data_IF_651994590874
#
_entry.id   IF_651994590874
#
_cell.length_a   1.000
_cell.length_b   1.000
_cell.length_c   1.000
_cell.angle_alpha   90.00
_cell.angle_beta   90.00
_cell.angle_gamma   90.00
#
_symmetry.space_group_name_H-M   'P 1'
#
loop_
_entity.id
_entity.type
_entity.pdbx_description
1 polymer ?
#
# COMPACT_ATOMS: atom_id res chain seq x y z
N UNK A 1 -2.54 0.63 -40.52
CA UNK A 1 -3.21 1.28 -39.15
C UNK A 1 -1.92 1.05 -38.21
N UNK A 2 -1.62 2.79 -38.11
CA UNK A 2 0.32 2.68 -37.17
C UNK A 2 -0.06 2.76 -35.95
N UNK A 3 0.74 1.18 -35.34
CA UNK A 3 0.77 1.22 -34.40
C UNK A 3 1.60 2.12 -33.71
N UNK A 4 0.17 2.36 -32.35
CA UNK A 4 0.50 3.54 -31.23
C UNK A 4 1.81 3.60 -30.97
N UNK A 5 2.72 3.88 -31.02
CA UNK A 5 4.14 3.84 -30.02
C UNK A 5 3.80 3.96 -28.48
N UNK A 6 3.71 2.48 -27.75
CA UNK A 6 4.05 2.65 -26.61
C UNK A 6 4.67 3.53 -26.06
N UNK A 7 4.34 4.36 -24.93
CA UNK A 7 4.76 5.06 -23.88
C UNK A 7 5.77 4.30 -23.29
N UNK A 8 6.97 4.28 -23.15
CA UNK A 8 7.73 3.67 -21.82
C UNK A 8 7.79 4.30 -19.88
N UNK A 9 7.14 3.05 -19.42
CA UNK A 9 6.67 3.73 -17.92
C UNK A 9 8.00 3.54 -17.15
N UNK A 10 8.46 4.57 -16.47
CA UNK A 10 9.31 4.53 -15.70
C UNK A 10 9.14 4.25 -14.62
N UNK A 11 9.84 3.96 -13.32
CA UNK A 11 9.72 3.07 -12.58
C UNK A 11 8.89 3.55 -11.20
N UNK A 12 8.47 4.80 -11.57
CA UNK A 12 7.89 6.03 -10.67
C UNK A 12 6.29 5.05 -10.85
N UNK A 13 6.11 5.48 -12.39
CA UNK A 13 4.57 5.28 -12.73
C UNK A 13 4.28 3.50 -12.76
N UNK A 14 5.58 2.72 -12.73
CA UNK A 14 5.08 1.11 -12.36
C UNK A 14 4.66 1.16 -10.87
N UNK A 15 5.35 1.85 -10.25
CA UNK A 15 5.02 1.70 -8.34
C UNK A 15 3.64 2.68 -8.53
N UNK A 16 3.30 3.49 -8.75
CA UNK A 16 1.91 4.20 -9.00
C UNK A 16 0.78 2.85 -8.86
N UNK A 17 1.20 2.48 -10.09
CA UNK A 17 0.32 1.20 -10.44
C UNK A 17 -0.31 0.17 -9.55
N UNK A 18 1.14 -0.25 -8.91
CA UNK A 18 0.72 -0.80 -7.55
C UNK A 18 -0.07 0.01 -6.57
N UNK A 19 0.21 1.27 -6.59
CA UNK A 19 -0.16 1.97 -5.30
C UNK A 19 -1.78 1.85 -5.91
N UNK A 20 -2.15 2.37 -6.93
CA UNK A 20 -3.59 2.02 -7.14
C UNK A 20 -4.03 0.86 -7.11
N UNK A 21 -3.62 0.13 -7.38
CA UNK A 21 -4.22 -1.45 -6.49
C UNK A 21 -4.40 -1.48 -5.56
N UNK A 22 -3.32 -1.36 -4.88
CA UNK A 22 -3.68 -1.29 -3.38
C UNK A 22 -4.65 -0.74 -2.65
N UNK A 23 -5.24 0.49 -3.06
CA UNK A 23 -6.02 1.48 -2.87
C UNK A 23 -7.92 0.75 -3.07
N UNK A 24 -7.96 -0.34 -3.65
CA UNK A 24 -8.79 -1.20 -4.32
C UNK A 24 -9.46 -1.71 -2.91
N UNK A 25 -8.57 -2.39 -2.28
CA UNK A 25 -8.76 -2.89 -1.07
C UNK A 25 -8.58 -1.92 0.42
N UNK A 26 -8.07 -0.95 0.51
CA UNK A 26 -8.65 -0.05 1.03
C UNK A 26 -9.96 0.57 0.99
N UNK A 27 -10.47 0.48 -0.50
CA UNK A 27 -11.96 1.57 -0.69
C UNK A 27 -13.06 0.47 -0.08
N UNK A 28 -12.63 -0.85 0.05
CA UNK A 28 -13.07 -2.36 -0.04
C UNK A 28 -13.80 -2.22 1.82
N UNK A 29 -12.49 -1.75 2.42
CA UNK A 29 -12.38 -1.87 3.98
C UNK A 29 -13.33 -0.57 4.55
N UNK A 30 -13.57 0.48 3.28
CA UNK A 30 -14.42 1.77 3.85
C UNK A 30 -15.67 1.36 3.68
N UNK A 31 -16.18 0.68 2.50
CA UNK A 31 -17.24 0.82 1.84
C UNK A 31 -18.15 -0.55 2.70
N UNK A 32 -17.28 -1.67 2.95
CA UNK A 32 -17.63 -2.54 4.13
C UNK A 32 -18.01 -1.73 5.37
N UNK A 33 -17.30 -1.01 6.00
CA UNK A 33 -17.24 -0.09 7.12
C UNK A 33 -18.52 0.68 6.99
N UNK A 34 -19.15 1.62 6.18
CA UNK A 34 -20.42 1.84 5.74
C UNK A 34 -21.18 1.15 5.84
N UNK A 35 -21.54 0.19 5.31
CA UNK A 35 -22.37 -0.96 5.14
C UNK A 35 -22.80 -1.31 6.86
N UNK A 36 -21.35 -1.12 7.64
CA UNK A 36 -21.42 -1.90 9.43
C UNK A 36 -22.86 -0.77 9.98
N UNK A 37 -22.17 0.70 9.70
CA UNK A 37 -22.67 1.99 9.79
C UNK A 37 -24.26 2.20 9.40
N UNK A 38 -24.40 2.16 8.69
CA UNK A 38 -25.50 2.09 8.08
C UNK A 38 -26.67 1.29 8.64
N UNK A 39 -26.24 0.05 8.75
CA UNK A 39 -26.89 -0.86 9.38
C UNK A 39 -27.15 -0.91 10.82
N UNK A 40 -26.02 -0.23 11.36
CA UNK A 40 -26.43 0.23 12.81
C UNK A 40 -27.71 1.63 13.34
N UNK A 41 -27.34 2.02 12.33
CA UNK A 41 -28.66 3.51 12.33
C UNK A 41 -29.68 3.20 11.80
N UNK A 42 -29.90 2.27 10.52
CA UNK A 42 -30.72 1.97 10.20
C UNK A 42 -32.65 1.72 10.93
N UNK A 43 -32.31 1.74 11.95
CA UNK A 43 -33.38 1.73 13.07
C UNK A 43 -33.39 2.15 14.64
N UNK A 44 -32.30 3.21 14.06
CA UNK A 44 -32.22 4.51 15.18
C UNK A 44 -31.54 3.67 16.73
N UNK A 45 -31.99 4.11 17.80
CA UNK A 45 -31.45 3.92 19.04
C UNK A 45 -32.65 4.04 20.21
N UNK A 46 -33.77 4.51 19.58
CA UNK A 46 -34.87 5.49 20.73
C UNK A 46 -35.66 3.67 21.56
N UNK A 47 -35.48 3.15 21.55
CA UNK A 47 -35.55 2.29 22.71
C UNK A 47 -34.48 1.43 23.23
N UNK A 48 -33.22 2.16 22.46
CA UNK A 48 -32.28 1.31 23.51
C UNK A 48 -31.86 1.33 24.82
N UNK A 49 -32.73 2.48 25.49
CA UNK A 49 -32.15 3.20 26.72
C UNK A 49 -33.52 2.27 27.65
N UNK A 50 -35.01 2.24 27.51
CA UNK A 50 -36.06 1.16 28.08
C UNK A 50 -35.40 -0.67 27.99
N UNK A 51 -35.48 -0.82 26.40
CA UNK A 51 -35.10 -1.92 25.70
C UNK A 51 -34.02 -2.44 25.44
N UNK A 52 -32.30 -2.24 26.14
CA UNK A 52 -31.85 -2.40 25.61
C UNK A 52 -31.09 -3.84 24.92
N UNK A 53 -31.55 -4.68 25.75
CA UNK A 53 -31.39 -6.61 25.00
C UNK A 53 -32.37 -6.64 23.89
N UNK A 54 -33.32 -6.24 23.86
CA UNK A 54 -34.66 -6.40 22.71
C UNK A 54 -33.60 -5.46 21.34
N UNK A 55 -33.54 -4.34 21.59
CA UNK A 55 -32.48 -4.02 20.68
C UNK A 55 -31.51 -4.35 19.90
N UNK A 56 -30.62 -5.16 20.74
CA UNK A 56 -29.23 -6.09 20.72
C UNK A 56 -29.78 -7.10 20.25
N UNK A 57 -30.71 -8.00 20.25
CA UNK A 57 -31.43 -9.17 19.91
C UNK A 57 -31.55 -8.43 18.15
N UNK A 58 -32.42 -7.79 18.38
CA UNK A 58 -33.02 -6.94 16.44
C UNK A 58 -31.49 -6.78 15.58
N UNK A 59 -30.62 -6.25 16.09
CA UNK A 59 -29.22 -5.83 15.73
C UNK A 59 -28.15 -7.15 15.19
N UNK A 60 -28.38 -7.90 16.31
CA UNK A 60 -27.69 -8.88 15.89
C UNK A 60 -28.64 -9.80 14.76
N UNK A 61 -29.93 -10.17 14.68
CA UNK A 61 -30.46 -10.84 13.67
C UNK A 61 -30.39 -10.16 12.19
N UNK A 62 -29.87 -9.05 12.18
CA UNK A 62 -29.37 -8.37 10.67
C UNK A 62 -27.78 -9.01 10.64
N UNK A 63 -27.12 -9.79 11.44
CA UNK A 63 -25.91 -10.24 10.79
C UNK A 63 -25.31 -11.25 9.71
N UNK A 64 -26.75 -11.87 9.66
CA UNK A 64 -27.08 -12.62 8.03
C UNK A 64 -27.10 -11.61 7.02
N UNK A 65 -28.33 -10.98 7.01
CA UNK A 65 -28.36 -9.77 5.51
C UNK A 65 -26.78 -8.98 5.42
N UNK A 66 -26.20 -8.57 6.39
CA UNK A 66 -25.01 -7.47 6.07
C UNK A 66 -24.04 -8.82 5.66
N UNK A 67 -23.84 -10.10 5.69
CA UNK A 67 -22.60 -11.09 5.73
C UNK A 67 -22.81 -11.20 4.24
N UNK A 68 -24.29 -11.53 3.80
CA UNK A 68 -24.72 -11.10 2.25
C UNK A 68 -24.32 -10.68 1.41
N UNK A 69 -24.92 -9.24 1.69
CA UNK A 69 -24.43 -7.74 1.06
C UNK A 69 -22.38 -8.09 1.04
N UNK A 70 -21.69 -8.17 1.98
CA UNK A 70 -20.59 -7.80 2.43
C UNK A 70 -19.44 -9.06 1.47
N UNK A 71 -19.81 -10.40 1.14
CA UNK A 71 -19.48 -11.05 0.37
C UNK A 71 -19.73 -10.50 -1.10
N UNK A 72 -21.04 -10.17 -1.94
CA UNK A 72 -20.93 -9.60 -3.01
C UNK A 72 -19.87 -8.78 -3.30
N UNK A 73 -19.59 -7.48 -2.29
CA UNK A 73 -18.56 -6.58 -2.57
C UNK A 73 -17.88 -7.06 -2.24
N UNK A 74 -17.00 -8.01 -1.56
CA UNK A 74 -15.92 -8.07 -1.35
C UNK A 74 -15.31 -9.53 -2.55
N UNK A 75 -16.50 -10.20 -3.12
CA UNK A 75 -16.12 -10.81 -4.61
C UNK A 75 -15.95 -9.63 -5.78
N UNK A 76 -16.64 -8.74 -5.97
CA UNK A 76 -16.24 -7.82 -6.74
C UNK A 76 -15.35 -7.07 -6.52
N UNK A 77 -14.95 -6.18 -5.93
CA UNK A 77 -13.65 -5.91 -5.44
C UNK A 77 -12.48 -6.49 -5.72
N UNK A 78 -12.03 -7.75 -5.28
CA UNK A 78 -11.19 -8.84 -5.33
C UNK A 78 -11.06 -9.15 -6.72
N UNK A 79 -12.19 -9.27 -8.01
CA UNK A 79 -12.04 -9.42 -9.18
C UNK A 79 -11.44 -8.35 -10.08
N UNK A 80 -11.78 -7.22 -9.54
CA UNK A 80 -11.20 -5.93 -10.36
C UNK A 80 -9.89 -6.14 -9.71
N UNK A 81 -9.49 -6.50 -8.56
CA UNK A 81 -8.03 -6.17 -8.15
C UNK A 81 -7.10 -7.52 -8.75
N UNK A 82 -7.69 -8.43 -8.99
CA UNK A 82 -6.84 -9.64 -9.49
C UNK A 82 -6.47 -9.48 -11.10
N UNK A 83 -7.63 -8.83 -11.93
CA UNK A 83 -7.28 -8.15 -13.29
C UNK A 83 -6.08 -7.72 -13.32
N UNK A 84 -5.90 -6.39 -12.10
CA UNK A 84 -4.92 -5.40 -12.30
C UNK A 84 -3.86 -6.09 -11.76
N UNK A 85 -3.65 -6.60 -11.05
CA UNK A 85 -2.49 -7.91 -10.29
C UNK A 85 -1.74 -8.45 -11.66
N UNK A 86 -2.42 -9.54 -12.17
CA UNK A 86 -2.48 -9.85 -13.31
C UNK A 86 -1.68 -8.78 -14.33
N UNK A 87 -2.57 -7.68 -14.82
CA UNK A 87 -1.86 -6.58 -15.63
C UNK A 87 -0.29 -5.92 -15.47
N UNK A 88 -0.23 -5.74 -14.34
CA UNK A 88 1.54 -5.22 -13.16
C UNK A 88 2.16 -6.23 -13.33
N UNK A 89 2.08 -7.29 -12.91
CA UNK A 89 3.28 -8.36 -12.85
C UNK A 89 3.61 -8.85 -14.64
N UNK A 90 2.19 -9.56 -15.01
CA UNK A 90 2.37 -10.43 -16.12
C UNK A 90 2.75 -9.41 -17.27
N UNK A 91 2.22 -8.59 -17.24
CA UNK A 91 2.28 -7.43 -19.04
C UNK A 91 3.15 -6.60 -18.51
N UNK A 92 3.18 -5.62 -17.30
CA UNK A 92 4.21 -4.98 -17.55
C UNK A 92 5.49 -5.26 -16.94
N UNK A 93 5.94 -6.07 -16.14
CA UNK A 93 6.88 -7.11 -15.92
C UNK A 93 7.22 -7.72 -17.05
N UNK A 94 6.99 -7.86 -17.90
CA UNK A 94 7.03 -8.87 -19.07
C UNK A 94 7.99 -7.87 -19.96
N UNK A 95 7.13 -6.59 -20.26
CA UNK A 95 7.81 -5.41 -20.65
C UNK A 95 9.20 -4.57 -20.69
N UNK A 96 9.25 -4.82 -18.83
CA UNK A 96 10.61 -4.49 -18.40
C UNK A 96 11.55 -5.46 -18.93
N UNK A 97 11.20 -6.51 -18.62
CA UNK A 97 11.73 -7.86 -19.22
C UNK A 97 12.85 -7.19 -20.86
N UNK A 98 11.71 -7.01 -21.86
CA UNK A 98 12.15 -6.66 -23.21
C UNK A 98 12.60 -5.58 -23.53
N UNK A 99 12.50 -3.98 -22.72
CA UNK A 99 12.88 -3.06 -22.67
C UNK A 99 14.22 -2.85 -22.14
N UNK A 100 14.62 -4.04 -20.91
CA UNK A 100 16.32 -4.57 -20.86
C UNK A 100 17.29 -5.41 -21.40
N UNK A 101 16.19 -5.64 -22.30
CA UNK A 101 16.93 -6.75 -23.47
C UNK A 101 17.40 -5.48 -24.22
N UNK A 102 16.46 -4.97 -25.07
CA UNK A 102 16.89 -3.92 -26.17
C UNK A 102 18.14 -2.46 -25.76
N UNK A 103 17.71 -2.72 -24.40
CA UNK A 103 19.10 -1.47 -23.93
C UNK A 103 20.72 -2.76 -23.78
N UNK A 104 20.33 -3.91 -23.43
CA UNK A 104 21.63 -4.75 -23.76
C UNK A 104 21.92 -4.89 -25.46
N UNK A 105 21.51 -4.48 -26.34
CA UNK A 105 21.02 -5.17 -27.76
C UNK A 105 20.93 -6.56 -27.78
N UNK A 106 20.27 -6.96 -27.26
CA UNK A 106 19.78 -8.33 -27.26
C UNK A 106 18.20 -8.57 -27.52
N UNK A 107 18.05 -9.96 -28.11
CA UNK A 107 16.81 -10.30 -28.27
C UNK A 107 15.73 -11.07 -26.87
N UNK A 108 14.67 -10.46 -26.37
CA UNK A 108 14.04 -10.90 -25.39
C UNK A 108 13.23 -12.29 -26.15
N UNK A 109 13.15 -13.39 -25.99
CA UNK A 109 12.13 -14.15 -26.12
C UNK A 109 12.77 -15.50 -24.68
N UNK A 110 11.72 -15.76 -24.07
CA UNK A 110 11.46 -16.33 -23.05
C UNK A 110 10.19 -17.02 -22.73
N UNK A 111 9.67 -18.08 -22.77
CA UNK A 111 8.39 -18.43 -22.49
C UNK A 111 8.68 -19.08 -20.62
N UNK A 112 9.99 -18.98 -20.42
CA UNK A 112 10.09 -19.55 -19.29
C UNK A 112 9.51 -17.95 -18.05
N UNK A 113 9.87 -17.22 -18.82
CA UNK A 113 9.92 -15.96 -18.14
C UNK A 113 8.45 -15.54 -17.64
N UNK A 114 7.59 -15.61 -18.88
CA UNK A 114 5.55 -15.54 -18.62
C UNK A 114 5.21 -16.47 -17.43
N UNK A 115 6.01 -18.20 -17.79
CA UNK A 115 5.64 -18.84 -16.62
C UNK A 115 5.69 -18.50 -15.04
N UNK A 116 7.14 -17.67 -15.07
CA UNK A 116 7.80 -16.89 -13.82
C UNK A 116 6.80 -15.62 -13.58
N UNK A 117 6.30 -14.58 -14.17
CA UNK A 117 5.46 -13.85 -14.27
C UNK A 117 3.80 -14.34 -13.90
N UNK A 118 3.36 -15.39 -13.97
CA UNK A 118 2.25 -15.98 -13.70
C UNK A 118 2.30 -16.38 -12.69
N UNK A 119 3.62 -17.05 -12.36
CA UNK A 119 3.80 -17.72 -10.85
C UNK A 119 3.91 -16.66 -9.80
N UNK A 120 3.90 -15.66 -9.71
CA UNK A 120 4.08 -14.38 -9.08
C UNK A 120 2.87 -13.67 -9.25
N UNK A 121 2.54 -13.82 -9.90
CA UNK A 121 0.61 -12.79 -9.83
C UNK A 121 0.03 -13.83 -9.43
N UNK A 122 -0.12 -15.11 -9.42
CA UNK A 122 -0.76 -16.22 -8.98
C UNK A 122 -0.71 -16.30 -7.37
N UNK A 123 0.75 -16.08 -7.00
CA UNK A 123 0.68 -16.07 -5.28
C UNK A 123 0.60 -14.92 -4.84
N UNK A 124 1.01 -13.68 -5.44
CA UNK A 124 0.32 -12.24 -4.55
C UNK A 124 -1.18 -12.02 -4.97
N UNK A 125 -1.95 -13.26 -5.93
CA UNK A 125 -3.58 -12.65 -5.27
C UNK A 125 -3.84 -13.50 -4.73
N UNK A 126 -3.04 -15.25 -4.36
CA UNK A 126 -3.46 -16.05 -3.20
C UNK A 126 -3.11 -15.83 -2.23
N UNK A 127 -2.40 -14.52 -1.72
CA UNK A 127 -1.83 -14.43 -0.41
C UNK A 127 -3.07 -12.96 -0.10
N UNK A 128 -3.22 -12.28 -0.91
CA UNK A 128 -4.15 -11.47 -0.87
C UNK A 128 -5.69 -12.31 -0.38
N UNK A 129 -6.57 -12.85 -1.84
CA UNK A 129 -7.58 -13.93 -1.26
C UNK A 129 -8.00 -14.38 0.02
N UNK A 130 -6.26 -14.65 0.33
CA UNK A 130 -6.87 -16.14 1.18
C UNK A 130 -6.51 -14.82 2.79
N UNK A 131 -6.53 -13.91 3.22
CA UNK A 131 -6.38 -12.54 3.85
C UNK A 131 -7.97 -12.43 3.44
N UNK A 132 -8.53 -11.89 2.24
CA UNK A 132 -9.90 -10.90 1.99
C UNK A 132 -11.18 -11.96 2.39
N UNK A 133 -10.78 -12.89 1.87
CA UNK A 133 -11.95 -14.10 1.36
C UNK A 133 -12.62 -14.47 3.06
N UNK A 134 -11.31 -14.99 3.34
CA UNK A 134 -11.74 -15.72 4.91
C UNK A 134 -11.42 -15.23 6.01
N UNK A 135 -10.34 -13.81 6.13
CA UNK A 135 -10.19 -13.60 7.48
C UNK A 135 -11.36 -12.48 7.30
N UNK A 136 -11.38 -10.96 6.42
CA UNK A 136 -12.29 -10.05 6.72
C UNK A 136 -13.61 -10.34 6.97
N UNK A 137 -14.57 -11.26 6.06
CA UNK A 137 -15.97 -11.06 6.06
C UNK A 137 -16.21 -11.50 7.80
N UNK A 138 -14.78 -12.36 8.47
CA UNK A 138 -15.16 -12.69 9.82
C UNK A 138 -14.98 -11.37 10.66
N UNK A 139 -14.05 -10.74 10.19
CA UNK A 139 -13.30 -9.48 11.29
C UNK A 139 -15.12 -8.08 11.07
N UNK A 140 -15.53 -8.11 9.94
CA UNK A 140 -16.86 -7.62 9.85
C UNK A 140 -17.71 -8.02 10.71
N UNK A 141 -18.35 -9.17 10.74
CA UNK A 141 -19.08 -9.55 11.93
C UNK A 141 -19.03 -9.65 12.98
N UNK A 142 -17.43 -9.71 13.26
CA UNK A 142 -16.88 -9.44 14.57
C UNK A 142 -17.05 -7.89 15.21
N UNK A 143 -16.65 -7.19 13.89
CA UNK A 143 -16.40 -5.72 14.61
C UNK A 143 -17.99 -5.20 14.52
N UNK A 144 -19.25 -5.75 14.04
CA UNK A 144 -20.75 -5.51 14.03
C UNK A 144 -20.92 -5.91 15.60
N UNK A 145 -21.20 -6.97 15.88
CA UNK A 145 -20.82 -7.51 17.24
C UNK A 145 -20.74 -6.51 18.52
N UNK A 146 -19.39 -6.40 18.28
CA UNK A 146 -18.42 -6.06 19.34
C UNK A 146 -19.12 -4.03 19.65
N UNK A 147 -19.61 -3.93 18.42
CA UNK A 147 -20.16 -2.44 18.18
C UNK A 147 -21.46 -2.56 19.21
N UNK A 148 -22.40 -3.30 18.55
CA UNK A 148 -23.72 -3.77 19.42
C UNK A 148 -23.69 -3.78 21.40
N UNK A 149 -22.74 -4.93 21.34
CA UNK A 149 -22.31 -5.35 22.93
C UNK A 149 -21.85 -4.13 23.65
N UNK A 150 -20.59 -3.07 22.64
CA UNK A 150 -20.28 -2.45 23.58
C UNK A 150 -21.61 -0.86 24.35
N UNK A 151 -22.28 -0.68 22.71
CA UNK A 151 -22.89 0.33 22.40
C UNK A 151 -24.18 -0.09 23.60
N UNK A 152 -24.57 -1.12 24.15
CA UNK A 152 -25.15 -1.50 25.12
C UNK A 152 -24.74 -1.55 26.78
N UNK A 153 -23.57 -2.13 26.80
CA UNK A 153 -22.82 -2.18 27.91
C UNK A 153 -22.82 -0.69 28.82
N UNK A 154 -22.09 0.78 27.39
CA UNK A 154 -22.52 1.93 27.76
C UNK A 154 -24.00 2.30 28.62
N UNK A 155 -25.17 2.00 27.65
CA UNK A 155 -25.84 1.98 28.47
C UNK A 155 -26.43 2.05 29.23
N UNK A 156 -26.84 0.74 29.39
CA UNK A 156 -26.96 -0.12 30.51
C UNK A 156 -25.71 0.60 32.08
N UNK A 157 -24.64 0.70 31.99
CA UNK A 157 -24.65 1.26 33.00
C UNK A 157 -24.10 2.92 33.11
N UNK A 158 -24.84 3.60 32.35
CA UNK A 158 -25.32 4.74 32.66
C UNK A 158 -23.82 5.25 31.85
N UNK A 159 -23.23 5.38 31.26
CA UNK A 159 -22.08 6.23 30.71
C UNK A 159 -22.41 7.06 29.60
N UNK A 160 -23.35 6.61 29.31
CA UNK A 160 -23.75 7.99 27.84
C UNK A 160 -25.05 7.49 27.64
N UNK A 161 -25.48 8.23 26.73
CA UNK A 161 -27.18 7.98 25.96
C UNK A 161 -26.81 7.32 24.89
N UNK A 162 -27.80 6.51 24.37
CA UNK A 162 -28.06 5.96 23.47
C UNK A 162 -27.38 6.06 22.26
N UNK A 163 -27.79 7.13 21.47
CA UNK A 163 -27.17 7.60 20.30
C UNK A 163 -25.22 8.33 20.91
N UNK A 164 -25.36 9.03 21.80
CA UNK A 164 -23.99 9.34 21.69
C UNK A 164 -23.17 7.66 22.18
N UNK A 165 -23.50 6.87 23.26
CA UNK A 165 -23.15 5.57 23.42
C UNK A 165 -22.46 4.62 21.92
N UNK A 166 -23.59 5.31 21.13
CA UNK A 166 -23.47 4.19 19.73
C UNK A 166 -22.10 4.94 18.59
N UNK A 167 -22.46 6.39 18.67
CA UNK A 167 -21.78 7.17 17.70
C UNK A 167 -20.21 6.94 18.04
N UNK A 168 -19.49 7.07 19.22
CA UNK A 168 -18.76 7.04 19.71
C UNK A 168 -17.98 5.49 19.51
N UNK A 169 -18.98 4.56 19.75
CA UNK A 169 -18.42 3.38 19.35
C UNK A 169 -18.02 2.94 18.17
N UNK A 170 -18.70 3.28 17.30
CA UNK A 170 -18.38 3.34 15.50
C UNK A 170 -17.52 3.83 15.65
N UNK A 171 -17.08 5.25 15.86
CA UNK A 171 -16.03 5.78 15.83
C UNK A 171 -14.60 4.94 16.40
N UNK A 172 -14.95 4.55 17.76
CA UNK A 172 -13.52 3.66 18.07
C UNK A 172 -13.34 2.99 17.11
N UNK A 173 -14.23 2.13 16.74
CA UNK A 173 -13.93 1.01 15.98
C UNK A 173 -13.40 1.26 14.62
N UNK A 174 -14.00 2.01 14.03
CA UNK A 174 -13.35 3.11 12.94
C UNK A 174 -12.17 3.09 13.01
N UNK A 175 -11.64 3.66 13.68
CA UNK A 175 -10.22 3.91 13.99
C UNK A 175 -9.08 2.80 14.38
N UNK A 176 -9.92 1.33 14.26
CA UNK A 176 -8.81 0.48 14.77
C UNK A 176 -8.98 -0.55 13.42
N UNK A 177 -10.02 -0.15 12.48
CA UNK A 177 -10.53 -1.27 11.10
C UNK A 177 -10.68 -2.10 11.12
N UNK A 178 -10.85 -3.09 10.18
CA UNK A 178 -11.05 -4.58 9.90
C UNK A 178 -9.24 -5.34 10.59
N UNK A 179 -9.23 -6.21 10.59
CA UNK A 179 -7.93 -6.97 10.79
C UNK A 179 -8.11 -8.18 9.88
N UNK A 180 -6.49 -8.05 9.07
CA UNK A 180 -7.11 -9.16 8.10
C UNK A 180 -5.99 -10.01 8.39
N UNK A 181 -4.31 -9.08 9.48
CA UNK A 181 -4.07 -10.63 9.70
C UNK A 181 -3.28 -10.52 11.19
N UNK A 182 -3.11 -11.23 11.45
CA UNK A 182 -1.97 -11.08 13.16
C UNK A 182 -0.55 -11.95 12.83
N UNK A 183 0.54 -10.76 12.62
CA UNK A 183 1.77 -11.34 12.40
C UNK A 183 2.76 -12.58 13.98
N UNK A 184 3.79 -13.30 13.79
CA UNK A 184 4.21 -13.57 14.59
C UNK A 184 4.49 -13.58 16.37
N UNK A 185 4.68 -12.25 15.99
CA UNK A 185 5.17 -11.01 17.55
C UNK A 185 3.17 -11.08 17.89
N UNK A 186 2.06 -11.56 17.30
CA UNK A 186 0.71 -10.86 18.07
C UNK A 186 0.57 -9.89 17.30
N UNK A 187 1.32 -9.22 16.74
CA UNK A 187 0.58 -8.23 16.09
C UNK A 187 -0.75 -7.88 14.93
N UNK A 188 -1.66 -7.24 15.23
CA UNK A 188 -2.79 -7.14 14.64
C UNK A 188 -2.49 -6.20 13.70
N UNK A 189 -2.60 -6.10 12.22
CA UNK A 189 -2.80 -5.64 11.23
C UNK A 189 -3.94 -5.52 10.10
N UNK A 190 -4.23 -4.22 9.71
CA UNK A 190 -5.54 -4.02 9.11
C UNK A 190 -4.99 -4.63 7.66
N UNK A 191 -6.49 -5.15 7.38
CA UNK A 191 -6.70 -5.62 5.97
C UNK A 191 -6.13 -4.94 4.81
N UNK A 192 -6.16 -3.57 4.47
CA UNK A 192 -5.72 -2.46 3.99
C UNK A 192 -4.37 -2.46 3.69
N UNK A 193 -3.73 -2.47 5.23
CA UNK A 193 -2.73 -2.20 4.81
C UNK A 193 -1.51 -3.86 4.27
N UNK A 194 -2.05 -4.27 4.77
CA UNK A 194 -1.31 -6.11 4.40
C UNK A 194 -1.43 -6.11 3.12
N UNK A 195 -2.70 -5.90 2.01
CA UNK A 195 -2.87 -5.61 0.84
C UNK A 195 -1.90 -5.00 -0.22
N UNK A 196 -1.76 -3.77 0.99
CA UNK A 196 -0.59 -3.07 0.02
C UNK A 196 0.60 -3.66 0.41
N UNK A 197 0.85 -3.95 1.11
CA UNK A 197 2.23 -4.19 1.46
C UNK A 197 2.84 -5.44 0.90
N UNK A 198 1.89 -6.55 0.67
CA UNK A 198 1.64 -7.44 -0.59
C UNK A 198 1.90 -7.33 -2.05
N UNK A 199 1.27 -6.37 -2.41
CA UNK A 199 0.68 -6.14 -3.92
C UNK A 199 2.32 -5.07 -4.17
N UNK A 200 2.65 -3.97 -3.27
CA UNK A 200 4.07 -3.34 -3.55
C UNK A 200 5.11 -4.13 -3.57
N UNK A 201 5.02 -4.78 -2.77
CA UNK A 201 6.58 -5.73 -2.41
C UNK A 201 7.00 -6.45 -3.48
N UNK A 202 5.69 -6.98 -4.09
CA UNK A 202 5.86 -8.18 -5.30
C UNK A 202 6.05 -7.65 -6.31
N UNK A 203 5.48 -6.33 -7.24
CA UNK A 203 5.37 -5.43 -8.20
C UNK A 203 6.69 -5.01 -8.23
N UNK A 204 7.79 -4.64 -7.09
CA UNK A 204 8.88 -3.84 -6.97
C UNK A 204 10.16 -5.41 -7.17
N UNK A 205 10.11 -5.96 -6.26
CA UNK A 205 10.78 -7.54 -6.91
C UNK A 205 10.36 -8.26 -8.33
N UNK A 206 9.28 -8.54 -8.59
CA UNK A 206 9.46 -8.63 -9.86
C UNK A 206 10.22 -7.38 -11.39
N UNK A 207 9.95 -6.37 -10.63
CA UNK A 207 10.42 -5.13 -11.59
C UNK A 207 11.89 -5.39 -11.75
N UNK A 208 12.23 -5.38 -10.53
CA UNK A 208 13.84 -5.47 -10.89
C UNK A 208 14.24 -6.77 -11.10
N UNK A 209 13.58 -7.87 -10.60
CA UNK A 209 14.10 -9.01 -11.24
C UNK A 209 14.08 -9.51 -12.51
N UNK A 210 12.95 -8.51 -13.13
CA UNK A 210 12.78 -8.59 -14.91
C UNK A 210 13.86 -7.50 -15.41
N UNK A 211 14.47 -6.55 -14.59
CA UNK A 211 15.92 -6.26 -15.19
C UNK A 211 17.24 -6.84 -15.27
N UNK A 212 17.23 -7.55 -13.72
CA UNK A 212 18.35 -8.16 -13.72
C UNK A 212 18.65 -9.71 -14.35
N UNK A 213 17.33 -10.28 -14.86
CA UNK A 213 17.55 -11.32 -15.77
C UNK A 213 17.75 -11.26 -17.46
N UNK A 214 17.80 -10.40 -17.65
CA UNK A 214 18.33 -10.00 -19.23
C UNK A 214 19.82 -10.05 -19.01
N UNK A 215 20.37 -9.74 -18.35
CA UNK A 215 21.40 -9.35 -17.69
C UNK A 215 22.73 -10.76 -17.46
N UNK A 216 21.62 -11.24 -16.32
CA UNK A 216 21.93 -12.65 -16.41
C UNK A 216 22.13 -13.53 -17.04
N UNK A 217 21.20 -13.62 -18.06
CA UNK A 217 21.22 -14.78 -19.34
C UNK A 217 22.61 -14.37 -20.05
N UNK A 218 22.91 -13.13 -20.05
CA UNK A 218 24.22 -11.94 -21.05
C UNK A 218 25.70 -12.87 -20.02
N UNK A 219 25.07 -13.01 -19.28
CA UNK A 219 26.64 -13.37 -18.06
C UNK A 219 27.16 -12.42 -17.01
N UNK A 220 26.36 -11.06 -17.11
CA UNK A 220 26.51 -9.40 -16.69
C UNK A 220 25.65 -9.92 -14.89
N UNK A 221 26.27 -9.81 -13.95
CA UNK A 221 26.11 -9.96 -12.53
C UNK A 221 26.30 -8.64 -12.00
N UNK A 222 26.85 -7.69 -12.70
CA UNK A 222 26.94 -6.20 -12.11
C UNK A 222 25.76 -5.25 -12.10
N UNK A 223 25.52 -4.63 -11.29
CA UNK A 223 24.30 -3.79 -11.55
C UNK A 223 25.01 -2.60 -10.97
N UNK A 224 23.81 -1.45 -11.37
CA UNK A 224 24.20 -0.15 -10.70
C UNK A 224 22.76 0.18 -10.00
N UNK A 225 23.50 0.43 -8.67
CA UNK A 225 22.35 0.62 -7.18
C UNK A 225 21.67 1.98 -7.29
N UNK A 226 20.55 2.14 -7.36
CA UNK A 226 20.34 3.88 -7.98
C UNK A 226 19.99 4.65 -6.39
N UNK A 227 20.43 5.94 -6.99
CA UNK A 227 20.86 6.58 -5.51
C UNK A 227 19.02 7.70 -4.95
N UNK A 228 18.73 7.70 -4.06
CA UNK A 228 17.68 8.61 -3.44
C UNK A 228 18.09 9.50 -2.31
N UNK A 229 17.50 10.54 -1.94
CA UNK A 229 17.38 11.71 -1.14
C UNK A 229 17.13 11.20 -0.22
N UNK A 230 16.50 10.09 0.20
CA UNK A 230 15.45 9.58 1.38
C UNK A 230 16.26 7.85 1.15
N UNK A 231 17.11 6.97 2.02
CA UNK A 231 17.73 5.67 2.19
C UNK A 231 17.50 5.38 3.66
N UNK A 232 17.65 3.78 3.77
CA UNK A 232 17.74 3.42 5.45
C UNK A 232 19.14 3.05 5.25
N UNK A 233 19.35 2.57 6.46
CA UNK A 233 20.50 2.36 6.65
C UNK A 233 21.38 1.26 5.92
N UNK A 234 20.55 0.43 5.66
CA UNK A 234 21.16 -0.84 5.08
C UNK A 234 21.55 -0.91 3.43
N UNK A 235 20.79 0.34 2.77
CA UNK A 235 20.78 0.52 1.56
C UNK A 235 21.70 2.19 1.26
N UNK A 236 21.32 3.20 2.06
CA UNK A 236 22.80 4.13 2.33
C UNK A 236 23.74 3.89 1.41
N UNK A 237 24.58 2.93 2.34
CA UNK A 237 26.15 2.80 1.91
C UNK A 237 26.54 2.30 0.42
N UNK A 238 24.99 1.87 -0.12
CA UNK A 238 25.40 1.27 -1.62
C UNK A 238 24.49 2.21 -2.70
N UNK A 239 23.83 3.06 -2.06
CA UNK A 239 23.14 3.44 -3.05
C UNK A 239 24.12 4.50 -4.18
N UNK A 240 23.89 4.63 -5.39
CA UNK A 240 24.88 5.27 -6.39
C UNK A 240 26.45 4.50 -6.19
N UNK A 241 26.49 2.90 -6.14
CA UNK A 241 27.34 2.43 -5.91
C UNK A 241 26.95 1.10 -7.30
N UNK A 242 27.67 0.01 -7.57
CA UNK A 242 27.61 -1.09 -8.43
C UNK A 242 27.86 -1.99 -7.53
N UNK A 243 27.03 -3.13 -7.43
CA UNK A 243 26.43 -3.85 -6.67
C UNK A 243 26.30 -5.60 -7.27
N UNK A 244 26.84 -6.73 -6.85
CA UNK A 244 26.39 -7.90 -7.34
C UNK A 244 25.75 -8.38 -6.28
N UNK A 245 24.95 -9.93 -6.84
CA UNK A 245 24.22 -10.55 -6.36
C UNK A 245 25.37 -11.94 -5.90
N UNK A 246 26.62 -11.75 -6.45
CA UNK A 246 27.91 -12.64 -6.04
C UNK A 246 28.42 -11.85 -4.90
N UNK A 247 30.29 -12.37 -5.10
CA UNK A 247 31.03 -11.46 -3.98
C UNK A 247 31.52 -9.95 -3.98
N UNK A 248 31.84 -9.40 -3.76
CA UNK A 248 32.38 -8.21 -3.52
C UNK A 248 34.10 -8.26 -4.25
N UNK A 249 34.13 -7.51 -5.05
CA UNK A 249 35.34 -7.36 -5.79
C UNK A 249 35.41 -6.24 -6.44
N UNK A 250 36.32 -6.17 -6.82
CA UNK A 250 37.08 -5.24 -7.77
C UNK A 250 37.88 -5.16 -8.91
N UNK A 251 36.62 -4.71 -10.13
CA UNK A 251 37.04 -4.89 -11.55
C UNK A 251 37.09 -3.63 -12.18
N UNK A 252 37.90 -3.79 -13.18
CA UNK A 252 38.59 -2.46 -13.92
C UNK A 252 38.36 -1.47 -13.05
N UNK A 253 38.87 -1.62 -12.31
CA UNK A 253 38.94 -0.43 -11.08
C UNK A 253 37.89 0.00 -10.59
N UNK A 254 36.87 -0.36 -10.86
CA UNK A 254 35.29 -0.20 -10.02
C UNK A 254 35.32 -1.13 -9.07
N UNK A 255 34.81 -0.53 -7.88
CA UNK A 255 34.70 -1.19 -6.64
C UNK A 255 33.17 -1.75 -6.79
N UNK A 256 33.06 -3.31 -6.38
CA UNK A 256 31.77 -3.60 -6.89
C UNK A 256 31.40 -4.33 -5.24
N UNK A 257 29.78 -3.83 -4.51
CA UNK A 257 29.45 -4.12 -3.30
C UNK A 257 28.82 -5.65 -3.98
N UNK A 258 28.90 -6.53 -2.38
CA UNK A 258 27.80 -8.04 -2.42
C UNK A 258 26.66 -7.31 -2.26
N UNK A 259 25.53 -7.23 -2.31
CA UNK A 259 24.19 -7.25 -1.85
C UNK A 259 24.13 -8.08 -0.56
N UNK A 260 24.33 -9.21 -0.25
CA UNK A 260 24.27 -10.34 0.87
C UNK A 260 24.80 -9.39 2.07
N UNK A 261 25.85 -8.64 1.91
CA UNK A 261 26.36 -7.60 3.42
C UNK A 261 25.44 -6.72 3.35
N UNK A 262 24.51 -6.48 2.80
CA UNK A 262 23.24 -5.47 3.18
C UNK A 262 21.96 -6.15 3.61
N UNK A 263 22.01 -7.24 3.83
CA UNK A 263 20.90 -8.32 3.94
C UNK A 263 19.39 -8.11 2.46
N UNK A 264 20.05 -8.31 1.41
CA UNK A 264 19.48 -8.65 -0.09
C UNK A 264 18.10 -9.57 0.05
N UNK A 265 17.08 -8.31 0.11
CA UNK A 265 15.41 -9.53 0.00
C UNK A 265 15.42 -9.45 1.38
N UNK A 266 15.64 -9.39 2.10
CA UNK A 266 15.33 -9.59 3.94
C UNK A 266 14.25 -8.20 4.08
N UNK A 267 13.32 -8.68 5.06
CA UNK A 267 12.32 -7.66 4.85
C UNK A 267 13.17 -6.15 5.74
N UNK A 268 14.41 -5.99 6.43
CA UNK A 268 15.16 -4.50 6.55
C UNK A 268 16.65 -4.00 5.84
N UNK A 269 16.46 -5.20 4.81
CA UNK A 269 17.69 -4.86 3.83
C UNK A 269 17.50 -4.22 3.22
N UNK A 270 18.65 -4.07 1.56
CA UNK A 270 18.71 -3.93 0.25
C UNK A 270 17.50 -4.96 0.00
N UNK A 271 16.87 -4.39 -1.49
CA UNK A 271 15.64 -4.81 -1.76
C UNK A 271 14.37 -5.69 -1.24
N UNK A 272 14.40 -5.18 -0.11
CA UNK A 272 13.66 -5.64 1.51
C UNK A 272 12.36 -5.02 0.58
N UNK A 273 11.43 -4.89 1.83
CA UNK A 273 10.13 -4.91 2.38
C UNK A 273 10.08 -2.82 1.99
N UNK A 274 9.17 -2.61 1.18
CA UNK A 274 9.21 -0.80 0.63
C UNK A 274 10.78 -0.30 0.27
N UNK A 275 11.57 -1.17 -0.21
CA UNK A 275 12.73 -0.82 -0.72
C UNK A 275 11.88 -0.02 -2.04
N UNK A 276 12.85 1.79 -2.36
CA UNK A 276 12.05 2.17 -3.53
C UNK A 276 13.71 2.00 -4.33
N UNK A 277 14.62 1.43 -4.17
CA UNK A 277 16.12 1.19 -5.08
C UNK A 277 15.64 0.36 -6.29
N UNK A 278 16.31 0.42 -7.26
CA UNK A 278 16.33 -0.07 -9.08
C UNK A 278 17.19 -0.40 -9.24
N UNK A 279 18.09 -1.88 -9.76
CA UNK A 279 18.91 -2.25 -10.14
C UNK A 279 18.69 -1.85 -11.21
N UNK A 280 19.91 -1.58 -12.23
CA UNK A 280 20.02 -1.32 -13.56
C UNK A 280 21.47 -2.09 -14.35
N UNK A 281 21.39 -3.27 -15.15
CA UNK A 281 22.64 -3.55 -15.78
C UNK A 281 23.86 -2.71 -15.73
N UNK A 282 24.83 -2.58 -15.16
CA UNK A 282 26.27 -2.17 -15.78
C UNK A 282 27.82 -3.19 -15.96
N UNK A 283 28.22 -2.91 -17.17
CA UNK A 283 29.53 -3.31 -17.21
C UNK A 283 30.86 -2.35 -16.89
N UNK A 284 31.85 -3.11 -15.72
CA UNK A 284 32.50 -2.43 -15.51
C UNK A 284 33.76 -2.10 -16.66
N UNK A 285 34.44 -1.24 -17.22
CA UNK A 285 34.99 -0.74 -18.28
C UNK A 285 34.34 -0.27 -19.46
N UNK A 286 33.16 -0.50 -19.66
CA UNK A 286 32.20 -0.11 -20.49
C UNK A 286 31.22 0.61 -20.08
N UNK A 287 30.43 0.22 -19.51
CA UNK A 287 29.03 1.50 -19.14
C UNK A 287 29.86 2.61 -18.13
N UNK A 288 29.55 4.13 -18.06
CA UNK A 288 29.59 5.30 -17.15
C UNK A 288 28.86 5.18 -16.34
N UNK A 289 28.89 5.73 -15.24
CA UNK A 289 27.91 6.06 -14.22
C UNK A 289 26.94 6.85 -14.73
N UNK A 290 25.67 6.50 -14.32
CA UNK A 290 24.35 7.35 -14.61
C UNK A 290 24.84 8.91 -13.89
N UNK A 291 24.34 10.12 -14.97
CA UNK A 291 24.67 11.57 -14.54
C UNK A 291 23.07 11.61 -13.63
N UNK A 292 23.48 11.79 -12.35
CA UNK A 292 22.45 12.37 -11.60
C UNK A 292 22.39 13.82 -11.25
N UNK A 293 20.79 14.00 -10.51
CA UNK A 293 20.37 15.52 -9.88
C UNK A 293 21.47 15.76 -9.33
N UNK A 294 22.20 17.25 -9.27
CA UNK A 294 22.93 18.33 -9.00
C UNK A 294 22.61 17.94 -7.01
N UNK A 295 21.16 18.13 -6.64
CA UNK A 295 21.33 18.21 -5.33
C UNK A 295 21.51 16.63 -4.41
N UNK A 296 21.93 15.44 -5.82
CA UNK A 296 21.94 14.23 -4.88
C UNK A 296 23.53 14.07 -5.31
N UNK A 297 24.26 14.26 -5.72
CA UNK A 297 25.81 14.69 -6.17
C UNK A 297 26.84 14.42 -4.62
N UNK A 298 26.18 15.34 -3.50
CA UNK A 298 27.08 15.82 -2.75
C UNK A 298 25.98 14.58 -1.24
N UNK A 299 25.52 14.08 -1.52
CA UNK A 299 24.58 13.33 -0.66
C UNK A 299 24.94 12.24 0.01
N UNK A 300 25.30 12.90 1.60
CA UNK A 300 26.24 11.51 2.48
C UNK A 300 25.41 10.13 3.08
N UNK A 301 25.97 9.60 3.45
CA UNK A 301 24.86 8.21 3.80
C UNK A 301 24.09 8.31 4.79
N UNK A 302 24.81 9.56 5.89
CA UNK A 302 24.35 9.82 7.45
C UNK A 302 23.17 10.79 7.10
N UNK A 303 23.01 11.49 5.94
CA UNK A 303 22.40 12.58 5.62
C UNK A 303 21.33 11.64 4.85
N UNK A 304 21.58 10.83 3.66
CA UNK A 304 20.80 9.79 3.86
C UNK A 304 18.92 9.12 4.07
N UNK A 305 20.25 8.80 5.52
CA UNK A 305 19.51 8.17 6.77
C UNK A 305 18.28 8.97 7.76
N UNK A 306 19.02 10.70 8.07
CA UNK A 306 18.08 11.81 8.33
C UNK A 306 16.86 11.90 7.49
N UNK A 307 17.19 11.92 6.10
CA UNK A 307 15.73 12.11 5.54
C UNK A 307 14.93 11.04 5.16
N UNK A 308 15.64 9.68 5.58
CA UNK A 308 14.57 8.94 5.64
C UNK A 308 13.42 8.76 6.75
N UNK A 309 14.35 9.64 7.78
CA UNK A 309 13.41 9.68 9.19
C UNK A 309 12.26 10.70 8.71
N UNK A 310 13.22 11.45 8.45
CA UNK A 310 12.32 13.38 8.02
C UNK A 310 10.65 12.72 6.63
N UNK A 311 11.42 12.18 6.06
CA UNK A 311 10.15 10.97 5.09
C UNK A 311 9.50 10.41 5.80
N UNK A 312 9.66 9.65 6.69
CA UNK A 312 8.34 8.94 7.33
C UNK A 312 7.81 9.45 8.36
N UNK A 313 8.31 10.72 9.21
CA UNK A 313 6.94 11.97 9.34
C UNK A 313 6.07 12.50 8.25
N UNK A 314 6.39 12.71 7.22
CA UNK A 314 5.34 12.86 5.87
C UNK A 314 4.45 11.76 6.09
N UNK A 315 5.12 10.69 5.76
CA UNK A 315 4.55 10.10 5.43
C UNK A 315 3.29 9.44 6.53
N UNK A 316 3.49 9.57 8.07
CA UNK A 316 2.73 9.65 9.10
C UNK A 316 1.76 10.96 9.28
N UNK A 317 1.93 11.86 9.06
CA UNK A 317 1.21 13.31 8.68
C UNK A 317 -0.03 12.88 7.14
N UNK A 318 0.84 12.46 6.14
CA UNK A 318 -0.48 12.04 4.93
C UNK A 318 -1.60 10.82 5.52
N UNK A 319 -1.20 10.09 6.14
CA UNK A 319 -2.01 8.82 7.00
C UNK A 319 -2.78 9.66 8.08
N UNK A 320 -2.29 10.44 8.67
CA UNK A 320 -2.92 11.09 10.02
C UNK A 320 -4.43 12.31 8.95
N UNK A 321 -3.80 12.89 7.76
CA UNK A 321 -5.09 13.64 6.90
C UNK A 321 -5.83 12.21 6.62
N UNK A 322 -5.63 11.33 5.77
CA UNK A 322 -6.45 10.46 5.41
C UNK A 322 -7.02 9.52 6.44
N UNK A 323 -6.41 9.43 7.46
CA UNK A 323 -7.44 8.94 8.89
C UNK A 323 -8.64 9.57 9.02
N UNK A 324 -8.40 11.23 9.30
CA UNK A 324 -9.50 11.86 9.41
C UNK A 324 -9.95 12.17 8.14
N UNK A 325 -10.14 12.35 6.83
CA UNK A 325 -10.82 11.71 6.18
C UNK A 325 -12.07 11.13 6.70
N UNK A 326 -10.99 10.07 6.62
CA UNK A 326 -12.46 8.42 6.70
C UNK A 326 -13.04 8.66 8.38
N UNK A 327 -12.84 9.54 9.20
CA UNK A 327 -13.65 9.86 10.52
C UNK A 327 -14.59 10.69 9.78
N UNK A 328 -14.28 12.04 9.12
CA UNK A 328 -15.01 12.62 8.67
C UNK A 328 -16.33 11.89 7.71
N UNK A 329 -16.28 11.21 7.05
CA UNK A 329 -17.06 10.68 6.19
C UNK A 329 -18.08 9.29 7.08
N UNK A 330 -17.26 9.29 7.72
CA UNK A 330 -18.23 8.12 9.11
C UNK A 330 -19.31 9.28 9.71
N UNK A 331 -18.61 10.13 10.44
CA UNK A 331 -19.23 11.38 11.27
C UNK A 331 -20.44 11.94 10.05
N UNK A 332 -20.11 11.97 9.14
CA UNK A 332 -21.39 12.77 7.95
C UNK A 332 -22.62 11.45 7.51
N UNK A 333 -22.21 10.36 7.60
CA UNK A 333 -22.99 8.70 7.32
C UNK A 333 -23.62 8.97 8.71
N UNK A 334 -22.99 9.30 10.03
CA UNK A 334 -24.00 9.25 11.22
C UNK A 334 -24.70 10.22 11.53
N UNK A 335 -25.07 11.35 10.45
CA UNK A 335 -25.25 12.79 10.81
C UNK A 335 -25.23 13.38 11.86
N UNK A 336 -23.63 13.73 12.28
CA UNK A 336 -22.92 14.37 13.78
C UNK A 336 -22.46 15.20 13.30
N UNK A 337 -23.56 16.11 13.16
CA UNK A 337 -22.77 17.54 12.87
C UNK A 337 -21.53 18.29 14.00
N UNK A 338 -21.74 17.29 15.17
CA UNK A 338 -20.43 18.15 16.26
C UNK A 338 -19.23 17.03 15.43
N UNK A 339 -19.54 16.40 15.45
CA UNK A 339 -18.02 15.29 14.91
C UNK A 339 -17.74 15.94 13.89
N UNK A 340 -18.86 16.06 12.27
CA UNK A 340 -18.22 16.81 11.40
C UNK A 340 -17.62 17.98 11.20
N UNK A 341 -18.07 18.86 12.04
CA UNK A 341 -17.33 20.34 12.66
C UNK A 341 -15.98 19.91 12.60
N UNK A 342 -15.78 19.19 14.06
CA UNK A 342 -14.51 18.70 14.50
C UNK A 342 -13.65 17.94 13.91
N UNK A 343 -13.92 17.50 12.96
CA UNK A 343 -12.83 16.56 11.95
C UNK A 343 -12.50 18.17 10.61
N UNK A 344 -13.53 18.68 10.11
CA UNK A 344 -13.26 19.42 9.53
C UNK A 344 -12.48 20.53 10.09
N UNK A 345 -12.13 21.04 11.33
CA UNK A 345 -11.59 21.92 11.88
C UNK A 345 -10.07 20.87 11.79
N UNK A 346 -9.93 19.78 12.48
CA UNK A 346 -8.89 18.63 12.55
C UNK A 346 -7.71 18.72 11.03
N UNK A 347 -9.10 18.41 9.66
CA UNK A 347 -8.47 18.12 8.38
C UNK A 347 -7.78 19.80 8.02
N UNK A 348 -8.21 20.86 8.34
CA UNK A 348 -7.53 22.22 7.97
C UNK A 348 -6.35 22.25 8.76
N UNK A 349 -5.88 22.20 9.94
CA UNK A 349 -4.78 21.96 11.03
C UNK A 349 -3.88 21.27 10.56
N UNK A 350 -4.28 19.85 9.80
CA UNK A 350 -3.57 18.95 9.49
C UNK A 350 -2.90 19.34 7.89
N UNK A 351 -3.66 19.62 7.22
CA UNK A 351 -3.50 20.33 6.14
C UNK A 351 -2.21 21.10 6.00
N UNK A 352 -2.50 22.21 7.26
CA UNK A 352 -1.52 23.73 6.76
C UNK A 352 -0.22 23.04 7.94
N UNK A 353 0.03 22.47 8.77
CA UNK A 353 1.30 21.81 8.86
C UNK A 353 1.85 20.29 8.15
N UNK A 354 1.35 20.13 7.58
CA UNK A 354 2.13 18.90 6.29
C UNK A 354 2.65 20.02 5.22
N UNK A 355 1.53 21.29 4.94
CA UNK A 355 2.15 21.76 3.96
C UNK A 355 3.77 22.87 4.28
N UNK A 356 3.69 23.23 5.85
CA UNK A 356 4.73 23.54 6.16
C UNK A 356 5.73 22.80 6.40
N UNK A 357 5.65 21.49 6.67
CA UNK A 357 6.72 20.48 6.95
C UNK A 357 7.38 20.03 5.74
N UNK A 358 6.37 20.17 4.56
CA UNK A 358 6.92 20.13 3.46
C UNK A 358 7.88 21.00 2.50
N UNK A 359 7.04 22.29 2.69
CA UNK A 359 8.29 23.27 2.26
C UNK A 359 9.58 23.67 3.37
N UNK A 360 9.69 22.81 4.49
CA UNK A 360 10.95 23.00 5.37
C UNK A 360 11.91 22.12 4.63
N UNK A 361 11.33 21.23 4.40
CA UNK A 361 12.48 20.18 3.41
C UNK A 361 12.60 19.87 2.49
N UNK A 362 13.40 20.35 1.23
CA UNK A 362 13.13 21.01 -0.03
C UNK A 362 13.36 19.77 -0.86
N UNK A 363 13.47 18.44 -0.39
CA UNK A 363 13.28 17.11 -0.94
C UNK A 363 12.36 16.27 -0.87
N UNK A 364 11.33 16.66 -0.45
CA UNK A 364 10.31 16.42 -0.18
C UNK A 364 9.08 17.27 -0.91
N UNK A 365 8.29 16.10 -1.51
CA UNK A 365 7.64 16.95 -2.08
C UNK A 365 5.94 15.94 -1.15
N UNK A 366 4.43 17.20 -1.78
CA UNK A 366 3.43 16.45 -1.50
C UNK A 366 2.75 15.65 -2.57
N UNK A 367 2.50 14.47 -2.10
CA UNK A 367 1.46 13.76 -3.21
C UNK A 367 0.08 13.53 -2.50
N UNK A 368 -0.38 14.23 -3.18
CA UNK A 368 -2.12 14.21 -2.57
C UNK A 368 -2.65 12.89 -2.61
N UNK A 369 -2.70 12.44 -3.91
CA UNK A 369 -3.58 11.09 -4.06
C UNK A 369 -2.86 10.03 -2.48
N UNK A 370 -1.95 9.92 -1.71
CA UNK A 370 -1.70 9.63 -0.79
C UNK A 370 -2.61 10.15 0.43
N UNK A 371 -3.13 11.37 0.15
CA UNK A 371 -3.97 12.02 1.42
C UNK A 371 -5.34 11.71 1.19
N UNK A 372 -5.81 10.86 -0.27
CA UNK A 372 -7.43 10.95 -1.06
C UNK A 372 -7.93 9.73 0.09
N UNK A 373 -9.21 9.92 0.37
CA UNK A 373 -10.17 9.14 1.39
C UNK A 373 -10.64 8.14 0.63
N UNK A 374 -11.50 8.74 -0.52
CA UNK A 374 -12.12 7.80 -1.68
C UNK A 374 -11.72 7.42 -3.25
N UNK A 375 -11.43 6.84 -3.84
CA UNK A 375 -11.24 6.56 -5.11
C UNK A 375 -11.84 5.17 -5.61
N UNK A 376 -13.18 5.79 -6.61
CA UNK A 376 -14.03 4.51 -7.42
C UNK A 376 -13.02 3.83 -8.03
N UNK A 377 -13.21 2.32 -7.67
CA UNK A 377 -12.68 1.34 -7.74
C UNK A 377 -12.85 0.61 -9.59
N UNK A 378 -13.52 1.56 -9.99
CA UNK A 378 -13.88 1.60 -11.32
C UNK A 378 -12.82 2.24 -12.03
N UNK A 379 -12.49 3.51 -11.79
CA UNK A 379 -11.69 4.50 -12.11
C UNK A 379 -10.26 4.39 -11.61
N UNK A 380 -10.33 3.44 -11.01
CA UNK A 380 -8.68 2.86 -10.70
C UNK A 380 -8.48 2.28 -11.70
N UNK A 381 -9.24 1.15 -11.97
CA UNK A 381 -9.03 -0.20 -12.97
C UNK A 381 -8.91 0.86 -14.36
N UNK A 382 -9.77 1.51 -14.57
CA UNK A 382 -9.35 2.47 -16.17
C UNK A 382 -8.71 3.24 -16.23
N UNK A 383 -7.33 4.04 -15.09
CA UNK A 383 -6.25 4.64 -15.02
C UNK A 383 -4.93 3.25 -15.01
N UNK A 384 -5.42 2.51 -14.95
CA UNK A 384 -4.29 1.23 -15.15
C UNK A 384 -3.89 0.27 -16.62
N UNK A 385 -5.14 0.83 -17.63
CA UNK A 385 -5.39 0.64 -18.99
C UNK A 385 -4.82 1.47 -19.92
N UNK A 386 -4.30 3.14 -19.36
CA UNK A 386 -3.72 4.22 -19.90
C UNK A 386 -2.43 4.63 -19.71
#
# INVERSE_FOLDING_TARGET
MAKKKRIKLNDQQLMLMADNVSDIYRQLCNDLFDNVVERLHDRGTYYLDQQPYLWQLEKMADVGMLNNHNIKLIAEYSGIAEKQIRYIIENEGYQVYKDTHAQLNSNAYSYQVMKDLISYSNQAIHDVHNLINTTLPKSVQATYKDIIETTVAKVITGMATPQKALDETIMRFQERGFYGYTDRAGRRQRADAYARMVIKTTARRTFNEMRMRPAQELGIDTFYYSIKAAAREMCAPIQNQIVTTGRARTEEGVKIFALDDYGYGKPGGCQGVNCGHTMTPFIPGVNYMPDIDDDLKNLTEEQAIKNANVQSKQRAMERAIRSTKERLHVAEVMHNDELTSKYKTRLTEQNRALKSYVDKHPFLYRDRDREKYHKDPIAIGRLAKK
#
